data_IF_716445228241
#
_entry.id   IF_716445228241
#
_cell.length_a   1.000
_cell.length_b   1.000
_cell.length_c   1.000
_cell.angle_alpha   90.00
_cell.angle_beta   90.00
_cell.angle_gamma   90.00
#
_symmetry.space_group_name_H-M   'P 1'
#
loop_
_entity.id
_entity.type
_entity.pdbx_description
1 polymer ?
#
# COMPACT_ATOMS: atom_id res chain seq x y z
N UNK A 1 3.06 -8.24 1.65
CA UNK A 1 4.94 -7.59 1.91
C UNK A 1 4.80 -7.24 0.52
N UNK A 2 5.09 -6.24 -0.11
CA UNK A 2 5.33 -6.08 -1.46
C UNK A 2 7.06 -5.30 -1.26
N UNK A 3 7.68 -5.24 -2.16
CA UNK A 3 8.94 -4.19 -2.49
C UNK A 3 8.48 -2.99 -3.09
N UNK A 4 8.77 -2.01 -2.61
CA UNK A 4 9.17 -0.69 -2.71
C UNK A 4 9.69 0.37 -3.17
N UNK A 5 9.86 1.68 -3.82
CA UNK A 5 10.81 2.52 -3.35
C UNK A 5 10.17 4.11 -3.68
N UNK A 6 10.76 4.57 -2.72
CA UNK A 6 10.26 5.98 -2.54
C UNK A 6 10.49 6.99 -3.92
N UNK A 7 9.68 7.32 -4.16
CA UNK A 7 9.78 8.41 -5.76
C UNK A 7 10.05 9.41 -5.17
N UNK A 8 8.80 10.38 -4.07
CA UNK A 8 9.46 11.67 -3.45
C UNK A 8 9.07 11.62 -1.83
N UNK A 9 9.85 12.25 -1.28
CA UNK A 9 10.45 12.22 0.61
C UNK A 9 11.70 13.45 0.52
N UNK A 10 11.79 12.29 1.81
CA UNK A 10 13.85 12.85 2.56
C UNK A 10 14.27 12.29 1.25
N UNK A 11 15.86 12.49 0.73
CA UNK A 11 16.69 12.19 0.00
C UNK A 11 17.48 11.03 0.37
N UNK A 12 17.00 10.26 1.91
CA UNK A 12 17.76 9.08 2.25
C UNK A 12 17.11 8.16 2.31
N UNK A 13 15.69 8.05 2.04
CA UNK A 13 15.26 7.38 1.44
C UNK A 13 14.19 7.21 0.31
N UNK A 14 14.84 7.51 -0.59
CA UNK A 14 14.46 7.45 -2.12
C UNK A 14 15.95 6.40 -2.92
N UNK A 15 15.28 6.17 -4.12
CA UNK A 15 16.17 5.43 -4.50
C UNK A 15 16.81 3.91 -4.20
N UNK A 16 16.19 3.42 -2.62
CA UNK A 16 16.24 2.69 -2.53
C UNK A 16 15.00 1.56 -2.42
N UNK A 17 15.25 0.42 -2.40
CA UNK A 17 14.45 -0.95 -2.29
C UNK A 17 13.95 -1.24 -0.56
N UNK A 18 12.67 -1.25 -0.56
CA UNK A 18 12.81 -1.15 0.45
C UNK A 18 11.11 -2.38 0.92
N UNK A 19 10.70 -3.31 1.62
CA UNK A 19 9.77 -4.07 1.99
C UNK A 19 9.18 -2.91 2.63
N UNK A 20 7.44 -3.12 1.96
CA UNK A 20 6.40 -2.49 2.62
C UNK A 20 4.84 -3.31 2.80
N UNK A 21 4.38 -2.79 3.68
CA UNK A 21 2.65 -3.44 3.96
C UNK A 21 1.20 -2.27 2.99
N UNK A 22 0.57 -2.96 2.38
CA UNK A 22 -0.19 -2.16 2.08
C UNK A 22 -2.19 -2.45 2.57
N UNK A 23 -1.68 -0.95 3.17
CA UNK A 23 -2.97 -1.21 4.16
C UNK A 23 -4.44 -0.58 3.84
N UNK A 24 -4.35 0.17 2.64
CA UNK A 24 -5.48 0.51 1.78
C UNK A 24 -5.84 0.36 0.32
N UNK A 25 -7.03 -0.35 -0.16
CA UNK A 25 -6.72 -0.87 -1.72
C UNK A 25 -8.32 -0.09 -2.04
N UNK A 26 -8.34 0.29 -3.22
CA UNK A 26 -9.23 1.19 -4.24
C UNK A 26 -10.16 0.28 -4.68
N UNK A 27 -9.70 -0.99 -5.24
CA UNK A 27 -10.26 -1.92 -5.79
C UNK A 27 -10.70 -3.12 -4.51
N UNK A 28 -12.58 -3.28 -4.71
CA UNK A 28 -13.16 -3.63 -3.64
C UNK A 28 -12.88 -5.06 -3.90
N UNK A 29 -12.42 -5.46 -2.40
CA UNK A 29 -12.64 -6.88 -2.20
C UNK A 29 -13.54 -7.73 -1.69
N UNK A 30 -13.90 -8.98 -1.86
CA UNK A 30 -14.87 -9.56 -0.41
C UNK A 30 -14.39 -9.94 0.27
N UNK A 31 -14.95 -9.96 1.57
CA UNK A 31 -14.68 -10.67 3.01
C UNK A 31 -15.12 -11.45 2.74
N UNK A 32 -14.79 -12.31 4.02
CA UNK A 32 -15.18 -13.95 4.60
C UNK A 32 -17.02 -13.97 4.82
N UNK A 33 -17.32 -12.99 5.46
CA UNK A 33 -18.76 -12.02 5.65
C UNK A 33 -19.72 -12.33 4.38
N UNK A 34 -19.05 -12.19 3.03
CA UNK A 34 -19.86 -11.86 1.79
C UNK A 34 -19.93 -10.33 1.85
N UNK A 35 -19.75 -9.42 2.34
CA UNK A 35 -19.65 -7.70 2.10
C UNK A 35 -18.43 -7.65 1.19
N UNK A 36 -18.55 -6.47 0.26
CA UNK A 36 -17.46 -6.15 -0.13
C UNK A 36 -16.95 -4.71 0.27
N UNK A 37 -15.13 -4.89 0.42
CA UNK A 37 -15.05 -3.50 0.88
C UNK A 37 -14.04 -2.76 0.34
N UNK A 38 -13.95 -1.35 -0.05
CA UNK A 38 -12.81 -0.80 -0.71
C UNK A 38 -12.70 0.41 0.13
N UNK A 39 -11.48 1.38 -0.05
CA UNK A 39 -10.91 2.07 -0.01
C UNK A 39 -11.17 3.31 -0.83
N UNK A 40 -11.16 4.92 -0.11
CA UNK A 40 -11.37 5.37 -1.07
C UNK A 40 -9.55 5.49 -2.00
N UNK A 41 -8.72 5.67 -1.32
CA UNK A 41 -7.48 5.27 -1.48
C UNK A 41 -6.72 4.35 -1.64
N UNK A 42 -5.26 4.11 -2.42
CA UNK A 42 -4.54 3.07 -2.23
C UNK A 42 -3.06 3.79 -1.17
N UNK A 43 -2.96 2.80 -0.42
CA UNK A 43 -1.99 3.27 0.78
C UNK A 43 -1.07 2.60 1.23
N UNK A 44 0.16 2.27 1.16
CA UNK A 44 1.41 1.77 1.84
C UNK A 44 2.56 2.16 3.14
N UNK A 45 2.38 1.59 3.65
CA UNK A 45 3.42 1.60 5.18
C UNK A 45 4.76 0.66 4.97
N UNK A 46 5.88 1.78 4.90
CA UNK A 46 6.86 0.94 5.33
C UNK A 46 7.63 0.04 6.42
#
# INVERSE_FOLDING_TARGET
>A
MVMATVKKGKPDLRKKVMPAVIVRQRKPWRRKDGVYMYFEDNAGVI
#
